data_IF_560352671941
#
_entry.id   IF_560352671941
#
_cell.length_a   1.000
_cell.length_b   1.000
_cell.length_c   1.000
_cell.angle_alpha   90.00
_cell.angle_beta   90.00
_cell.angle_gamma   90.00
#
_symmetry.space_group_name_H-M   'P 1'
#
loop_
_entity.id
_entity.type
_entity.pdbx_description
1 polymer ?
#
# COMPACT_ATOMS: atom_id res chain seq x y z
N UNK A 1 -18.96 -12.54 -5.79
CA UNK A 1 -18.77 -11.15 -6.45
C UNK A 1 -16.93 -11.39 -6.40
N UNK A 2 -17.06 -11.57 -7.89
CA UNK A 2 -14.99 -11.46 -7.96
C UNK A 2 -14.82 -9.94 -8.14
N UNK A 3 -14.05 -8.81 -6.95
CA UNK A 3 -13.64 -7.79 -7.92
C UNK A 3 -12.87 -7.80 -8.57
N UNK A 4 -12.83 -6.74 -9.67
CA UNK A 4 -12.15 -6.75 -10.89
C UNK A 4 -10.71 -6.16 -10.56
N UNK A 5 -9.93 -6.55 -9.61
CA UNK A 5 -8.89 -6.15 -9.45
C UNK A 5 -8.05 -5.95 -11.03
N UNK A 6 -8.22 -4.24 -11.27
CA UNK A 6 -7.57 -3.52 -11.75
C UNK A 6 -6.32 -3.04 -11.76
N UNK A 7 -5.43 -3.43 -12.36
CA UNK A 7 -4.08 -2.87 -11.90
C UNK A 7 -4.25 -1.20 -11.81
N UNK A 8 -3.22 -0.70 -10.55
CA UNK A 8 -3.10 0.82 -10.58
C UNK A 8 -2.80 1.41 -11.58
N UNK A 9 -2.73 2.45 -12.27
CA UNK A 9 -2.80 3.31 -13.40
C UNK A 9 -2.03 4.36 -13.07
N UNK A 10 -0.92 5.17 -13.72
CA UNK A 10 -0.53 6.35 -13.43
C UNK A 10 -1.81 7.59 -13.44
N UNK A 11 -2.60 8.68 -12.10
CA UNK A 11 -3.32 9.60 -12.26
C UNK A 11 -4.45 8.93 -11.35
N UNK A 12 -4.15 8.00 -11.12
CA UNK A 12 -5.37 6.83 -10.03
C UNK A 12 -5.06 7.15 -8.83
N UNK A 13 -6.32 7.26 -7.52
CA UNK A 13 -5.85 7.45 -6.45
C UNK A 13 -5.31 6.65 -5.78
N UNK A 14 -3.94 6.55 -4.81
CA UNK A 14 -3.39 5.52 -3.95
C UNK A 14 -4.50 4.76 -3.03
N UNK A 15 -4.41 3.71 -3.62
CA UNK A 15 -4.75 2.49 -2.50
C UNK A 15 -4.62 2.97 -1.35
N UNK A 16 -5.65 3.12 -0.74
CA UNK A 16 -5.46 3.51 1.12
C UNK A 16 -5.97 1.98 1.78
N UNK A 17 -5.11 1.42 2.45
CA UNK A 17 -5.42 0.25 3.08
C UNK A 17 -4.28 -0.21 4.68
N UNK A 18 -5.16 -0.42 5.40
CA UNK A 18 -4.29 -0.67 6.96
C UNK A 18 -4.04 -2.05 6.32
N UNK A 19 -2.23 -1.96 6.82
CA UNK A 19 -1.71 -3.10 6.87
C UNK A 19 -1.24 -3.24 8.20
N UNK A 20 -0.18 -4.46 8.72
CA UNK A 20 0.75 -4.78 9.41
C UNK A 20 2.11 -4.10 9.70
N UNK A 21 2.68 -3.19 9.88
CA UNK A 21 3.99 -2.88 10.11
C UNK A 21 4.93 -4.16 10.95
N UNK A 22 6.28 -3.67 11.07
CA UNK A 22 7.24 -4.88 11.56
C UNK A 22 7.29 -4.95 13.05
N UNK A 23 6.97 -3.83 13.63
CA UNK A 23 6.09 -4.22 14.91
C UNK A 23 4.95 -4.93 15.12
N UNK A 24 4.06 -4.92 14.44
CA UNK A 24 2.56 -5.89 14.13
C UNK A 24 1.69 -4.59 14.80
N UNK A 25 2.13 -3.37 14.71
CA UNK A 25 1.06 -2.22 14.86
C UNK A 25 0.61 -2.11 13.44
N UNK A 26 -0.91 -1.32 13.45
CA UNK A 26 -2.07 -1.21 12.27
C UNK A 26 -1.43 0.28 12.07
N UNK A 27 -1.06 0.12 10.60
CA UNK A 27 -0.07 1.32 9.45
C UNK A 27 -1.23 1.24 8.24
N UNK A 28 -1.81 3.04 8.41
CA UNK A 28 -2.63 3.07 7.35
C UNK A 28 -1.65 3.64 6.52
N UNK A 29 -1.40 2.84 5.01
CA UNK A 29 -0.90 3.06 3.81
C UNK A 29 -1.00 5.09 3.66
N UNK A 30 -1.73 5.35 3.70
CA UNK A 30 -1.93 6.82 3.48
C UNK A 30 -1.33 8.07 4.30
N UNK A 31 -1.00 7.26 5.61
CA UNK A 31 0.04 7.81 6.42
C UNK A 31 0.98 8.32 5.63
N UNK A 32 1.56 7.89 5.46
CA UNK A 32 3.28 7.44 4.86
C UNK A 32 3.46 8.71 3.61
N UNK A 33 2.55 8.83 3.00
CA UNK A 33 2.64 9.81 2.08
C UNK A 33 1.97 11.05 1.79
N UNK A 34 1.49 11.62 3.40
CA UNK A 34 0.62 13.12 3.24
C UNK A 34 1.97 14.06 3.59
N UNK A 35 3.32 13.73 3.51
CA UNK A 35 4.28 14.71 3.93
C UNK A 35 5.02 14.68 2.29
N UNK A 36 5.25 13.30 1.91
CA UNK A 36 6.09 13.50 0.65
C UNK A 36 6.20 12.15 -0.09
N UNK A 37 6.54 11.92 -1.06
CA UNK A 37 5.98 10.79 -1.94
C UNK A 37 6.61 9.28 -1.42
N UNK A 38 6.11 8.48 -1.24
CA UNK A 38 6.25 7.36 -0.87
C UNK A 38 6.50 6.22 -1.81
N UNK A 39 7.61 5.28 -1.86
CA UNK A 39 7.95 4.32 -2.44
C UNK A 39 7.29 3.03 -2.12
N UNK A 40 6.37 2.43 -2.77
CA UNK A 40 6.14 0.71 -1.90
C UNK A 40 6.71 -0.55 -3.21
N UNK A 41 7.44 -1.42 -2.25
CA UNK A 41 7.99 -2.56 -2.72
C UNK A 41 7.77 -3.85 -2.26
N UNK A 42 7.28 -4.29 -2.84
CA UNK A 42 6.50 -6.04 -3.12
C UNK A 42 7.88 -7.28 -2.84
N UNK A 43 8.02 -7.56 -1.80
CA UNK A 43 9.05 -8.43 -1.61
C UNK A 43 8.46 -10.31 -1.54
N UNK A 44 8.03 -10.78 -2.08
CA UNK A 44 7.68 -12.00 -2.24
C UNK A 44 8.38 -12.95 -1.68
N UNK A 45 9.64 -13.19 -1.43
CA UNK A 45 11.02 -13.99 -1.02
C UNK A 45 11.22 -13.52 -0.03
N UNK A 46 11.20 -13.20 1.59
CA UNK A 46 12.03 -12.69 2.55
C UNK A 46 12.92 -13.37 3.29
N UNK A 47 13.59 -13.66 2.93
CA UNK A 47 14.97 -14.65 3.19
C UNK A 47 14.24 -16.30 4.58
#
# INVERSE_FOLDING_TARGET
>A
MSEDLQPVEVGDVAPDVTLRDEDGADAQLSAYWQHQPTVLVFVRHFG
#
